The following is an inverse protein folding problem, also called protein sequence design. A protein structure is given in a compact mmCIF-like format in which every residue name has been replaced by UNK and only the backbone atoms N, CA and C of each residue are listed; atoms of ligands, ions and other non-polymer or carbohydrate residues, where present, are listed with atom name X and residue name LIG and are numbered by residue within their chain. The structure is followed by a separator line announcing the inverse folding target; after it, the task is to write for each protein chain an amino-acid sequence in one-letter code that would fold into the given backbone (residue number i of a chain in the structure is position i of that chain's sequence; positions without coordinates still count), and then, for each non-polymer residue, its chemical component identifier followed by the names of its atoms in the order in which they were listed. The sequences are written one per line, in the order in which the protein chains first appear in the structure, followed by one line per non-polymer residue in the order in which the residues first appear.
data_IF_362104160440
#
_entry.id   IF_362104160440
#
_cell.length_a   1.000
_cell.length_b   1.000
_cell.length_c   1.000
_cell.angle_alpha   90.00
_cell.angle_beta   90.00
_cell.angle_gamma   90.00
#
_symmetry.space_group_name_H-M   'P 1'
#
loop_
_entity.id
_entity.type
_entity.pdbx_description
1 polymer ?
#
# COMPACT_ATOMS: atom_id res chain seq x y z
N UNK A 1 6.63 22.57 3.78
CA UNK A 1 6.35 21.10 4.25
C UNK A 1 5.21 20.33 3.05
N UNK A 2 4.48 21.32 3.44
CA UNK A 2 3.17 20.53 2.35
C UNK A 2 4.02 21.35 0.81
N UNK A 3 4.05 22.87 0.45
CA UNK A 3 4.39 22.92 -0.40
C UNK A 3 5.96 22.36 -1.51
N UNK A 4 6.41 21.71 -0.75
CA UNK A 4 7.60 20.50 -1.22
C UNK A 4 6.77 19.33 -1.40
N UNK A 5 5.98 18.62 -0.85
CA UNK A 5 5.27 17.46 -1.34
C UNK A 5 4.52 17.85 -2.67
N UNK A 6 4.04 19.17 -2.82
CA UNK A 6 3.41 19.99 -4.10
C UNK A 6 4.05 19.48 -5.05
N UNK A 7 5.48 19.71 -4.78
CA UNK A 7 6.75 20.11 -5.94
C UNK A 7 6.89 18.84 -6.48
N UNK A 8 7.30 18.20 -5.22
CA UNK A 8 7.92 16.43 -5.57
C UNK A 8 6.91 15.43 -6.02
N UNK A 9 5.82 15.50 -5.47
CA UNK A 9 4.86 14.58 -6.38
C UNK A 9 4.07 15.06 -7.41
N UNK A 10 4.53 16.34 -7.65
CA UNK A 10 3.31 16.94 -8.74
C UNK A 10 1.78 17.38 -8.38
N UNK A 11 1.35 17.06 -7.16
CA UNK A 11 0.26 17.10 -7.05
C UNK A 11 -0.17 18.63 -6.86
N UNK A 12 -1.14 19.43 -7.57
CA UNK A 12 -1.53 20.65 -7.61
C UNK A 12 -2.73 20.79 -6.63
N UNK A 13 -2.31 22.11 -6.08
CA UNK A 13 -3.30 22.48 -4.79
C UNK A 13 -3.66 21.64 -3.33
N UNK A 14 -2.97 20.82 -2.93
CA UNK A 14 -2.43 20.94 -1.75
C UNK A 14 -2.84 21.55 -0.07
N UNK A 15 -2.35 22.93 -0.87
CA UNK A 15 -2.27 24.30 -0.04
C UNK A 15 -3.68 24.68 -0.10
N UNK A 16 -4.23 24.58 -0.88
CA UNK A 16 -5.83 24.98 -1.21
C UNK A 16 -6.68 24.28 -0.47
N UNK A 17 -6.65 22.95 0.63
CA UNK A 17 -7.38 22.27 0.92
C UNK A 17 -7.54 22.98 2.75
N UNK A 18 -7.37 24.34 2.48
CA UNK A 18 -7.99 24.91 3.99
C UNK A 18 -9.51 24.29 3.93
N UNK A 19 -9.36 23.29 5.15
CA UNK A 19 -10.53 22.65 5.93
C UNK A 19 -9.75 23.27 6.86
N UNK A 20 -11.24 23.90 7.89
CA UNK A 20 -10.86 24.01 9.49
C UNK A 20 -10.63 22.58 10.03
N UNK A 21 -9.70 21.85 9.70
CA UNK A 21 -9.48 20.60 9.86
C UNK A 21 -8.86 21.06 10.95
N UNK A 22 -8.31 20.30 12.06
CA UNK A 22 -7.39 19.65 13.16
C UNK A 22 -6.39 19.68 13.11
N UNK A 23 -5.03 19.45 13.53
CA UNK A 23 -3.29 19.22 12.58
C UNK A 23 -3.24 17.37 12.66
N UNK A 24 -4.07 16.54 13.28
CA UNK A 24 -4.62 15.53 12.78
C UNK A 24 -5.51 15.19 11.35
N UNK A 25 -5.79 15.89 11.30
CA UNK A 25 -6.51 15.91 9.95
C UNK A 25 -5.54 15.93 8.35
N UNK A 26 -4.89 17.25 8.54
CA UNK A 26 -3.75 17.29 8.42
C UNK A 26 -2.79 16.77 8.15
N UNK A 27 -2.36 15.64 8.84
CA UNK A 27 -1.56 14.91 8.83
C UNK A 27 -1.98 13.84 8.07
N UNK A 28 -3.02 13.40 8.25
CA UNK A 28 -3.70 12.28 7.50
C UNK A 28 -4.12 12.49 5.98
N UNK A 29 -4.40 13.82 5.76
CA UNK A 29 -4.43 14.40 4.12
C UNK A 29 -3.00 14.48 3.81
N UNK A 30 -2.05 14.51 4.27
CA UNK A 30 -0.60 13.94 4.18
C UNK A 30 -0.76 12.44 3.72
N UNK A 31 -0.93 11.34 4.20
CA UNK A 31 -0.64 9.87 4.27
C UNK A 31 -1.31 9.76 2.71
N UNK A 32 -2.78 10.28 2.85
CA UNK A 32 -3.32 9.99 1.68
C UNK A 32 -2.60 10.56 0.25
N UNK A 33 -2.08 11.75 0.50
CA UNK A 33 -1.34 12.44 -0.88
C UNK A 33 -0.41 11.88 -1.52
N UNK A 34 0.52 10.91 -0.30
CA UNK A 34 1.63 9.76 -0.59
C UNK A 34 1.38 8.64 -1.36
N UNK A 35 0.14 8.33 -1.25
CA UNK A 35 -0.22 6.93 -1.29
C UNK A 35 0.50 6.33 -3.19
N UNK A 36 -0.11 7.40 -4.22
CA UNK A 36 0.14 6.99 -5.22
C UNK A 36 1.57 6.73 -5.77
N UNK A 37 2.68 7.68 -4.98
CA UNK A 37 3.96 7.22 -5.27
C UNK A 37 4.71 6.40 -4.38
N UNK A 38 3.77 5.56 -3.28
CA UNK A 38 4.84 4.59 -3.05
C UNK A 38 3.69 3.48 -3.72
N UNK A 39 2.90 3.30 -4.11
CA UNK A 39 1.72 2.06 -4.97
C UNK A 39 2.99 1.89 -6.60
N UNK A 40 3.22 2.95 -6.97
CA UNK A 40 4.63 3.60 -7.56
C UNK A 40 5.12 2.13 -7.51
N UNK A 41 5.99 3.06 -6.69
CA UNK A 41 7.35 2.40 -6.53
C UNK A 41 7.33 0.99 -6.35
N UNK A 42 6.28 0.34 -5.40
CA UNK A 42 5.92 -1.23 -4.88
C UNK A 42 5.52 -1.78 -6.16
N UNK A 43 4.62 -1.28 -6.94
CA UNK A 43 4.17 -1.85 -8.37
C UNK A 43 5.25 -2.14 -9.38
N UNK A 44 6.42 -1.35 -9.24
CA UNK A 44 7.91 -1.58 -10.62
C UNK A 44 8.22 -2.73 -10.16
N UNK A 45 8.06 -3.33 -9.35
CA UNK A 45 8.32 -4.97 -9.64
C UNK A 45 7.43 -6.28 -10.05
N UNK A 46 5.92 -5.47 -10.33
CA UNK A 46 5.08 -6.34 -10.57
C UNK A 46 3.86 -6.58 -9.58
N UNK A 47 2.81 -6.94 -10.30
CA UNK A 47 1.69 -7.53 -8.78
C UNK A 47 2.29 -8.57 -7.69
N UNK A 48 1.45 -8.14 -6.51
CA UNK A 48 2.26 -9.48 -5.71
C UNK A 48 1.49 -10.17 -5.62
N UNK A 49 2.20 -11.29 -5.53
CA UNK A 49 1.28 -12.76 -5.50
C UNK A 49 1.86 -13.73 -4.61
N UNK A 50 1.45 -14.20 -4.02
CA UNK A 50 1.28 -15.33 -2.85
C UNK A 50 0.48 -16.27 -2.83
N UNK A 51 1.14 -17.33 -1.91
CA UNK A 51 0.13 -18.68 -1.72
C UNK A 51 -1.04 -18.69 -1.14
N UNK A 52 -2.15 -18.88 -1.26
CA UNK A 52 -3.62 -18.51 -0.68
C UNK A 52 -4.24 -19.61 -0.47
N UNK A 53 -4.95 -19.83 0.84
CA UNK A 53 -5.71 -20.91 0.96
C UNK A 53 -7.34 -20.91 0.32
N UNK A 54 -7.46 -21.64 -0.44
CA UNK A 54 -8.51 -21.04 -1.23
C UNK A 54 -9.46 -22.35 -0.81
N UNK A 55 -11.16 -22.05 -0.88
CA UNK A 55 -12.18 -23.58 -0.51
C UNK A 55 -12.98 -23.76 -1.30
N UNK A 56 -12.80 -25.04 -1.62
CA UNK A 56 -14.02 -25.31 -2.86
C UNK A 56 -14.77 -26.50 -2.23
N UNK A 57 -15.85 -26.52 -3.07
CA UNK A 57 -16.72 -27.96 -2.96
C UNK A 57 -17.06 -28.21 -4.41
N UNK A 58 -16.33 -28.85 -4.73
CA UNK A 58 -16.71 -29.64 -5.84
C UNK A 58 -16.35 -31.37 -5.79
N UNK A 59 -16.52 -32.03 -7.58
CA UNK A 59 -16.30 -33.40 -7.74
C UNK A 59 -14.41 -33.82 -7.75
N UNK A 60 -13.79 -32.39 -8.27
CA UNK A 60 -12.64 -32.34 -8.48
C UNK A 60 -11.57 -32.42 -7.42
N UNK A 61 -11.43 -33.09 -6.63
CA UNK A 61 -10.80 -33.13 -5.56
C UNK A 61 -8.99 -32.63 -5.82
N UNK A 62 -8.55 -31.76 -5.71
CA UNK A 62 -7.55 -30.96 -5.69
C UNK A 62 -6.37 -31.02 -4.32
N UNK A 63 -7.27 -30.88 -3.32
CA UNK A 63 -6.60 -30.30 -2.02
C UNK A 63 -6.95 -31.57 -0.79
N UNK A 64 -6.56 -30.73 0.45
CA UNK A 64 -6.69 -31.62 1.84
C UNK A 64 -8.63 -31.54 1.28
N UNK A 65 -9.37 -32.39 2.11
CA UNK A 65 -10.62 -32.69 2.56
C UNK A 65 -10.44 -32.07 3.86
N UNK A 66 -11.87 -30.84 3.96
CA UNK A 66 -12.10 -30.67 5.36
C UNK A 66 -13.46 -31.17 5.42
N UNK A 67 -13.21 -32.16 6.61
CA UNK A 67 -14.67 -33.17 6.93
C UNK A 67 -15.40 -32.54 7.51
N UNK A 68 -15.10 -31.31 8.33
CA UNK A 68 -15.59 -31.05 8.97
C UNK A 68 -17.19 -30.00 7.80
N UNK A 69 -16.18 -29.70 7.35
CA UNK A 69 -17.13 -28.33 6.04
C UNK A 69 -17.77 -29.73 5.04
N UNK A 70 -17.16 -30.28 4.70
CA UNK A 70 -17.80 -31.53 3.99
C UNK A 70 -18.85 -31.84 4.43
N UNK A 71 -19.23 -32.30 5.60
CA UNK A 71 -20.46 -32.79 6.80
C UNK A 71 -21.28 -32.00 6.45
N UNK A 72 -21.24 -30.92 6.55
CA UNK A 72 -22.42 -29.48 6.85
C UNK A 72 -22.78 -29.53 5.82
N UNK A 73 -21.84 -29.57 4.68
CA UNK A 73 -22.14 -29.03 3.09
C UNK A 73 -23.11 -30.24 2.31
N UNK A 74 -22.77 -31.04 2.16
CA UNK A 74 -22.69 -32.30 1.59
C UNK A 74 -23.13 -33.60 2.10
N UNK A 75 -24.48 -33.53 3.22
CA UNK A 75 -24.88 -34.77 3.92
C UNK A 75 -26.83 -34.06 3.33
N UNK A 76 -26.95 -34.92 2.55
CA UNK A 76 -26.89 -36.16 2.07
C UNK A 76 -25.68 -35.97 0.89
N UNK A 77 -25.20 -36.73 0.65
CA UNK A 77 -23.85 -36.92 -0.57
C UNK A 77 -24.26 -36.37 -1.72
N UNK A 78 -24.31 -35.75 -2.58
CA UNK A 78 -24.76 -35.71 -3.86
C UNK A 78 -23.06 -35.63 -5.12
N UNK A 79 -22.15 -36.30 -4.57
CA UNK A 79 -20.94 -36.30 -5.45
C UNK A 79 -19.89 -35.11 -5.02
N UNK A 80 -20.20 -34.25 -4.15
CA UNK A 80 -19.53 -32.78 -4.12
C UNK A 80 -18.40 -33.14 -2.58
N UNK A 81 -17.11 -32.67 -3.15
CA UNK A 81 -16.26 -32.95 -1.69
C UNK A 81 -15.70 -31.48 -1.17
N UNK A 82 -16.00 -31.26 -0.46
CA UNK A 82 -15.45 -30.17 0.65
C UNK A 82 -13.68 -29.90 0.54
N UNK A 83 -12.82 -29.10 -0.11
CA UNK A 83 -11.58 -29.70 0.11
C UNK A 83 -11.15 -27.85 0.40
N UNK A 84 -9.51 -27.87 0.29
CA UNK A 84 -8.92 -26.89 0.80
C UNK A 84 -7.21 -27.01 -0.38
N UNK A 85 -6.85 -25.87 -0.81
CA UNK A 85 -6.11 -25.52 -2.06
C UNK A 85 -5.30 -24.32 -1.43
N UNK A 86 -3.85 -24.88 -1.48
CA UNK A 86 -3.13 -23.28 -1.79
C UNK A 86 -2.79 -23.56 -3.27
N UNK A 87 -3.32 -21.73 -3.80
CA UNK A 87 -2.62 -21.65 -4.84
C UNK A 87 -2.17 -20.29 -5.10
N UNK A 88 -1.35 -20.07 -5.61
CA UNK A 88 -0.50 -19.10 -6.24
C UNK A 88 -1.13 -17.99 -6.78
N UNK A 89 -1.76 -16.80 -6.38
CA UNK A 89 -3.31 -16.01 -6.77
C UNK A 89 -2.34 -14.39 -6.25
N UNK A 90 -2.94 -13.66 -7.49
CA UNK A 90 -2.83 -12.42 -7.53
C UNK A 90 -4.04 -11.36 -6.33
N UNK A 91 -4.84 -12.56 -5.95
CA UNK A 91 -6.17 -12.20 -5.27
C UNK A 91 -5.60 -12.74 -3.75
N UNK A 92 -5.05 -11.23 -2.60
CA UNK A 92 -4.34 -11.90 -1.57
C UNK A 92 -4.95 -11.06 -0.69
N UNK A 93 -4.65 -11.32 0.51
CA UNK A 93 -4.72 -10.05 1.37
C UNK A 93 -4.25 -8.71 1.62
N UNK A 94 -2.91 -8.95 0.83
CA UNK A 94 -2.55 -7.83 1.01
C UNK A 94 -2.89 -6.48 -0.59
N UNK A 95 -3.20 -7.44 -1.93
CA UNK A 95 -3.64 -6.56 -2.97
C UNK A 95 -5.01 -6.29 -1.89
N UNK A 96 -5.94 -6.85 -1.51
CA UNK A 96 -7.17 -6.50 -0.94
C UNK A 96 -7.11 -5.28 -0.12
N UNK A 97 -6.02 -5.18 0.69
CA UNK A 97 -6.14 -4.05 1.23
C UNK A 97 -5.19 -2.84 0.86
N UNK A 98 -4.67 -3.00 -0.12
CA UNK A 98 -4.31 -2.13 -1.43
C UNK A 98 -5.77 -1.67 -1.82
N UNK A 99 -6.59 -2.04 -2.25
CA UNK A 99 -8.06 -2.36 -3.15
C UNK A 99 -8.83 -1.36 -2.34
N UNK A 100 -8.20 -1.39 -0.89
CA UNK A 100 -9.32 -1.29 0.30
C UNK A 100 -9.39 0.28 0.29
N UNK A 101 -7.72 0.47 0.02
CA UNK A 101 -7.11 1.61 0.36
C UNK A 101 -7.31 2.95 -0.97
N UNK A 102 -7.61 1.91 -1.90
CA UNK A 102 -7.96 2.90 -3.33
C UNK A 102 -8.93 3.42 -3.43
N UNK A 103 -10.45 2.43 -2.97
CA UNK A 103 -11.86 2.66 -2.63
C UNK A 103 -11.71 3.73 -1.87
N UNK A 104 -11.58 3.61 -0.31
CA UNK A 104 -11.14 4.83 0.03
C UNK A 104 -10.97 6.34 -0.40
N UNK A 105 -9.84 5.94 -1.20
CA UNK A 105 -9.26 7.00 -1.46
C UNK A 105 -10.18 7.78 -2.56
N UNK A 106 -10.67 6.77 -3.24
CA UNK A 106 -11.90 7.81 -4.48
C UNK A 106 -13.45 7.95 -3.74
N UNK A 107 -13.35 8.48 -2.30
CA UNK A 107 -14.56 8.68 -1.92
C UNK A 107 -14.24 10.00 -1.20
N UNK A 108 -13.02 10.75 -1.55
CA UNK A 108 -12.68 12.15 -0.90
C UNK A 108 -12.60 12.81 -2.32
N UNK A 109 -13.04 14.40 -1.88
CA UNK A 109 -13.12 15.19 -2.75
C UNK A 109 -12.10 15.20 -3.98
N UNK A 110 -10.84 15.18 -3.80
CA UNK A 110 -9.68 15.40 -4.69
C UNK A 110 -9.15 13.97 -4.96
N UNK A 111 -9.77 12.60 -4.40
CA UNK A 111 -9.32 10.78 -4.89
C UNK A 111 -9.19 10.94 -6.00
N UNK A 112 -9.74 11.18 -6.95
CA UNK A 112 -9.59 11.15 -8.63
C UNK A 112 -8.67 11.51 -9.12
N UNK A 113 -8.41 12.53 -8.72
CA UNK A 113 -7.14 13.67 -9.47
C UNK A 113 -5.93 12.74 -8.73
N UNK A 114 -6.18 12.65 -7.63
CA UNK A 114 -4.40 11.56 -7.13
C UNK A 114 -4.56 10.51 -7.32
N UNK A 115 -5.43 9.43 -7.51
CA UNK A 115 -5.28 8.16 -7.86
C UNK A 115 -4.98 8.45 -9.94
N UNK A 116 -5.30 9.18 -10.40
CA UNK A 116 -4.90 9.56 -11.81
C UNK A 116 -3.44 9.45 -12.18
N UNK A 117 -3.06 9.95 -10.95
CA UNK A 117 -1.52 9.91 -10.76
C UNK A 117 -0.70 8.39 -10.76
N UNK A 118 -1.76 7.19 -10.41
CA UNK A 118 -0.93 6.07 -10.60
C UNK A 118 -2.51 5.06 -11.34
N UNK A 119 -2.64 5.83 -12.43
CA UNK A 119 -3.65 4.85 -12.85
C UNK A 119 -4.29 3.75 -13.67
N UNK A 120 -2.31 3.44 -14.44
CA UNK A 120 -2.38 2.35 -14.34
C UNK A 120 -2.03 1.20 -13.47
N UNK A 121 -1.23 1.57 -12.09
CA UNK A 121 -1.15 0.33 -10.80
C UNK A 121 -2.68 0.04 -10.30
N UNK A 122 -3.17 1.54 -10.24
CA UNK A 122 -4.62 1.29 -9.90
C UNK A 122 -5.43 0.38 -10.47
N UNK A 123 -5.58 0.30 -12.07
CA UNK A 123 -6.17 -0.43 -12.92
C UNK A 123 -5.94 -1.93 -12.70
N UNK A 124 -4.30 -2.67 -12.60
CA UNK A 124 -3.92 -3.20 -12.12
C UNK A 124 -4.46 -4.39 -10.67
N UNK A 125 -4.43 -3.23 -9.63
CA UNK A 125 -4.85 -3.44 -8.40
C UNK A 125 -6.50 -3.83 -8.63
N UNK A 126 -7.31 -3.09 -8.83
CA UNK A 126 -8.65 -3.48 -9.72
C UNK A 126 -8.59 -4.97 -10.09
N UNK A 127 -7.63 -5.38 -11.29
CA UNK A 127 -7.97 -6.40 -11.77
C UNK A 127 -7.51 -7.87 -11.33
N UNK A 128 -6.41 -7.19 -10.24
CA UNK A 128 -5.41 -8.28 -9.55
C UNK A 128 -6.77 -8.62 -8.25
N UNK A 129 -7.77 -7.89 -8.08
CA UNK A 129 -8.33 -8.70 -6.57
C UNK A 129 -10.41 -8.79 -7.47
N UNK A 130 -10.33 -9.61 -8.19
CA UNK A 130 -11.66 -9.84 -8.64
C UNK A 130 -12.76 -10.11 -7.44
N UNK A 131 -12.53 -11.26 -6.37
CA UNK A 131 -13.11 -11.15 -4.97
C UNK A 131 -13.13 -10.37 -3.78
N UNK A 132 -13.11 -8.89 -4.49
CA UNK A 132 -13.30 -7.77 -3.82
C UNK A 132 -14.35 -8.07 -3.18
N UNK A 133 -14.85 -7.53 -1.81
CA UNK A 133 -16.04 -7.40 -0.89
C UNK A 133 -15.78 -6.16 0.09
N UNK A 134 -16.03 -5.23 -0.01
CA UNK A 134 -16.31 -4.05 0.77
C UNK A 134 -16.43 -4.60 2.22
N UNK A 135 -17.69 -5.05 2.57
CA UNK A 135 -17.67 -5.61 4.16
C UNK A 135 -16.18 -6.20 4.57
N UNK A 136 -15.58 -6.60 4.25
CA UNK A 136 -14.46 -7.31 4.12
C UNK A 136 -13.04 -6.44 5.18
N UNK A 137 -13.70 -5.20 4.86
CA UNK A 137 -12.22 -4.24 5.11
C UNK A 137 -11.50 -4.49 6.38
N UNK A 138 -12.41 -5.10 7.68
CA UNK A 138 -11.87 -5.20 8.59
C UNK A 138 -11.00 -6.36 8.80
N UNK A 139 -11.99 -7.84 8.50
CA UNK A 139 -11.20 -8.94 8.44
C UNK A 139 -9.68 -8.70 7.58
N UNK A 140 -9.89 -7.77 6.84
CA UNK A 140 -8.46 -7.82 5.50
C UNK A 140 -7.53 -6.94 6.43
N UNK A 141 -7.88 -5.99 7.30
CA UNK A 141 -6.83 -4.46 7.92
C UNK A 141 -6.25 -6.08 8.65
N UNK A 142 -7.33 -7.28 9.50
CA UNK A 142 -6.51 -7.70 11.04
C UNK A 142 -5.45 -8.90 10.32
N UNK A 143 -5.69 -9.35 9.50
CA UNK A 143 -5.41 -10.19 8.29
C UNK A 143 -3.52 -9.83 8.13
N UNK A 144 -3.59 -8.31 7.54
CA UNK A 144 -2.46 -7.79 7.43
C UNK A 144 -1.37 -7.40 8.56
N UNK A 145 -2.35 -6.93 9.62
CA UNK A 145 -1.41 -6.77 11.22
C UNK A 145 -0.66 -8.24 11.49
N UNK A 146 -1.45 -9.21 11.19
CA UNK A 146 -0.37 -10.10 11.46
C UNK A 146 0.73 -10.57 10.94
N UNK A 147 -0.02 -10.84 9.28
CA UNK A 147 1.12 -10.82 8.22
C UNK A 147 1.58 -10.08 7.73
N UNK A 148 2.74 -9.36 8.53
CA UNK A 148 3.52 -8.21 7.04
C UNK A 148 4.55 -9.18 6.46
N UNK A 149 4.60 -8.15 5.67
CA UNK A 149 5.31 -8.49 4.92
C UNK A 149 7.23 -8.72 4.76
N UNK A 150 7.98 -9.35 5.02
CA UNK A 150 9.21 -9.48 5.96
C UNK A 150 9.95 -10.16 4.76
N UNK A 151 10.04 -10.24 3.35
CA UNK A 151 10.60 -10.81 2.41
C UNK A 151 11.41 -9.06 2.09
N UNK A 152 13.17 -9.17 1.64
CA UNK A 152 13.28 -8.14 1.40
C UNK A 152 13.44 -7.74 -0.33
N UNK A 153 13.45 -8.77 -1.24
CA UNK A 153 12.39 -8.44 -2.53
C UNK A 153 11.54 -6.91 -2.43
N UNK A 154 10.52 -7.41 -1.68
CA UNK A 154 9.41 -7.15 -1.26
C UNK A 154 9.32 -5.48 -0.20
N UNK A 155 10.35 -5.05 -0.46
CA UNK A 155 10.49 -3.76 0.53
C UNK A 155 9.95 -2.95 0.47
N UNK A 156 9.05 -2.34 -1.02
CA UNK A 156 8.55 -1.07 -1.10
C UNK A 156 7.03 -1.82 -0.92
N UNK A 157 6.82 -2.99 -1.04
CA UNK A 157 5.14 -3.34 -0.50
C UNK A 157 5.02 -4.05 0.97
N UNK A 158 6.16 -3.86 1.75
CA UNK A 158 6.27 -3.55 3.08
C UNK A 158 6.12 -2.48 3.67
N UNK A 159 6.60 -1.19 2.93
CA UNK A 159 6.29 -0.04 3.29
C UNK A 159 4.98 0.41 3.00
N UNK A 160 4.31 0.53 1.52
CA UNK A 160 2.88 0.42 1.46
C UNK A 160 1.67 -0.19 1.41
N UNK A 161 2.58 -1.65 2.61
CA UNK A 161 1.16 -1.88 3.55
C UNK A 161 1.23 -1.25 5.02
N UNK A 162 2.37 -0.71 5.21
CA UNK A 162 2.25 0.01 6.43
C UNK A 162 1.20 0.92 6.11
N UNK A 163 1.84 1.84 5.00
CA UNK A 163 0.92 2.90 4.36
C UNK A 163 -0.74 2.97 4.60
N UNK A 164 -0.63 1.54 3.71
CA UNK A 164 -2.40 1.53 3.94
C UNK A 164 -3.16 1.45 5.18
N UNK A 165 -2.11 0.35 5.82
CA UNK A 165 -2.84 0.69 7.47
C UNK A 165 -3.00 1.64 8.49
N UNK A 166 -2.40 2.64 8.02
CA UNK A 166 -2.48 3.61 8.58
C UNK A 166 -3.46 4.52 7.97
N UNK A 167 -3.98 4.70 7.12
CA UNK A 167 -5.03 5.57 6.32
C UNK A 167 -6.10 4.30 6.56
N UNK A 168 -6.48 3.29 6.05
CA UNK A 168 -7.33 3.11 7.23
C UNK A 168 -7.91 2.80 8.13
N UNK A 169 -6.77 2.67 9.27
CA UNK A 169 -7.04 2.31 10.56
C UNK A 169 -8.02 4.15 11.12
N UNK A 170 -7.08 5.43 10.55
CA UNK A 170 -7.11 6.66 11.19
C UNK A 170 -8.58 7.08 11.02
N UNK A 171 -9.20 6.49 9.87
CA UNK A 171 -10.42 6.67 9.75
C UNK A 171 -11.62 5.76 11.12
N UNK A 172 -11.08 4.63 11.80
CA UNK A 172 -11.78 4.32 13.18
C UNK A 172 -11.73 5.37 14.41
N UNK A 173 -10.52 6.32 14.16
CA UNK A 173 -10.33 6.91 15.48
C UNK A 173 -11.28 8.21 15.09
N UNK A 174 -11.77 8.87 14.42
CA UNK A 174 -12.65 9.32 14.05
C UNK A 174 -14.05 9.56 14.70
N UNK A 175 -14.44 8.27 14.85
CA UNK A 175 -15.74 7.30 14.97
C UNK A 175 -16.11 7.29 16.51
N UNK A 176 -14.68 6.88 16.85
CA UNK A 176 -14.58 6.43 18.91
C UNK A 176 -13.72 7.11 19.63
N UNK A 177 -14.66 7.37 20.96
CA UNK A 177 -13.83 7.85 22.12
C UNK A 177 -12.78 7.18 23.01
N UNK A 178 -11.65 6.65 21.68
CA UNK A 178 -10.73 6.06 22.47
C UNK A 178 -9.21 6.53 22.32
N UNK A 179 -8.54 6.74 23.64
CA UNK A 179 -7.34 7.13 23.81
C UNK A 179 -6.48 7.36 22.50
N UNK A 180 -5.76 8.69 21.98
CA UNK A 180 -4.82 9.12 21.47
C UNK A 180 -4.00 8.37 21.04
N UNK A 181 -3.26 7.06 20.07
CA UNK A 181 -2.34 6.66 20.36
C UNK A 181 -2.01 7.66 18.85
N UNK A 182 -1.32 8.44 18.62
CA UNK A 182 -0.41 8.92 17.83
C UNK A 182 0.52 8.02 17.12
N UNK A 183 0.49 7.36 15.87
CA UNK A 183 1.34 6.92 15.02
C UNK A 183 2.18 7.74 14.52
N UNK A 184 3.06 8.24 14.98
CA UNK A 184 4.04 9.11 14.52
C UNK A 184 4.86 8.58 13.15
N UNK A 185 4.42 9.05 12.03
CA UNK A 185 4.67 8.52 10.48
C UNK A 185 6.58 9.42 10.91
N UNK A 186 7.53 8.57 10.60
CA UNK A 186 9.09 8.69 10.43
C UNK A 186 9.11 8.96 8.89
N UNK A 187 8.91 10.58 8.50
CA UNK A 187 9.08 11.32 7.44
C UNK A 187 10.29 11.90 7.16
N UNK A 188 11.05 10.98 5.91
CA UNK A 188 12.52 11.23 5.97
C UNK A 188 12.27 13.06 5.19
N UNK A 189 12.47 14.02 6.34
CA UNK A 189 12.79 15.55 5.76
C UNK A 189 13.90 15.35 4.66
N UNK A 190 14.40 14.59 5.26
CA UNK A 190 15.91 15.15 4.27
C UNK A 190 15.71 14.68 3.37
N UNK A 191 15.65 13.42 2.58
CA UNK A 191 14.99 13.09 1.30
C UNK A 191 13.85 13.91 0.43
N UNK A 192 12.90 14.21 1.36
CA UNK A 192 11.64 15.24 0.72
C UNK A 192 12.82 16.39 0.16
N UNK A 193 13.36 17.00 0.90
CA UNK A 193 14.16 18.48 0.58
C UNK A 193 15.28 17.97 -0.97
N UNK A 194 15.85 16.86 -0.42
CA UNK A 194 16.71 16.63 -1.68
C UNK A 194 16.13 15.86 -3.20
N UNK A 195 14.57 15.59 -2.95
CA UNK A 195 14.22 15.54 -4.06
C UNK A 195 13.45 16.58 -4.84
N UNK A 196 13.07 17.73 -3.91
CA UNK A 196 13.18 19.12 -4.07
C UNK A 196 13.63 19.87 -5.01
N UNK A 197 14.87 19.90 -4.38
CA UNK A 197 16.00 20.15 -4.66
C UNK A 197 16.38 19.96 -6.57
N UNK A 198 16.46 18.35 -6.62
CA UNK A 198 16.74 18.21 -7.60
C UNK A 198 15.66 18.02 -8.95
N UNK A 199 14.38 18.31 -8.49
CA UNK A 199 13.12 19.02 -9.62
C UNK A 199 13.91 20.65 -9.49
N UNK A 200 14.64 21.04 -8.89
CA UNK A 200 15.09 22.56 -9.59
C UNK A 200 16.23 22.88 -10.23
N UNK A 201 17.19 21.89 -9.72
CA UNK A 201 18.04 21.98 -10.08
C UNK A 201 18.58 21.28 -11.66
N UNK A 202 19.24 21.73 -12.45
CA UNK A 202 19.22 21.50 -14.13
C UNK A 202 20.15 20.18 -14.01
N UNK A 203 19.49 19.14 -15.40
CA UNK A 203 20.08 17.69 -15.42
C UNK A 203 21.57 17.72 -15.84
N UNK A 204 22.38 18.64 -15.45
CA UNK A 204 23.97 18.92 -15.16
C UNK A 204 24.00 18.31 -14.21
N UNK A 205 23.35 18.45 -13.11
CA UNK A 205 23.88 18.26 -11.63
C UNK A 205 23.44 16.18 -11.53
N UNK A 206 24.27 15.95 -11.01
CA UNK A 206 24.20 14.07 -10.52
C UNK A 206 23.33 14.25 -9.59
N UNK A 207 22.36 13.55 -9.25
CA UNK A 207 21.39 13.12 -8.15
C UNK A 207 21.55 11.68 -7.93
N UNK A 208 22.40 11.85 -7.18
CA UNK A 208 22.41 10.25 -6.32
C UNK A 208 21.48 9.63 -5.65
N UNK A 209 20.97 8.11 -5.95
CA UNK A 209 20.48 7.68 -5.23
C UNK A 209 20.45 7.42 -3.82
N UNK A 210 20.27 8.09 -3.30
CA UNK A 210 20.09 8.87 -1.80
C UNK A 210 20.78 7.04 -0.27
N UNK A 211 20.61 5.96 -1.33
CA UNK A 211 20.46 5.07 -0.12
C UNK A 211 21.41 3.58 -0.70
N UNK A 212 22.04 4.18 -1.50
CA UNK A 212 22.39 3.10 -2.74
C UNK A 212 24.31 3.31 -2.30
N UNK A 213 25.12 2.61 -2.13
CA UNK A 213 26.53 2.58 -2.04
C UNK A 213 27.15 3.29 -2.98
N UNK A 214 26.79 2.99 -4.18
CA UNK A 214 26.84 3.51 -5.26
C UNK A 214 26.83 4.88 -5.81
N UNK A 215 26.05 5.50 -4.78
CA UNK A 215 25.62 7.14 -5.58
C UNK A 215 27.12 7.81 -4.46
N UNK A 216 28.01 7.16 -3.56
CA UNK A 216 28.83 8.22 -2.86
C UNK A 216 30.17 8.52 -3.79
N UNK A 217 30.35 9.99 -4.04
CA UNK A 217 31.44 10.45 -4.92
C UNK A 217 32.49 10.98 -3.90
N UNK A 218 34.02 10.61 -4.55
CA UNK A 218 34.78 11.27 -4.22
C UNK A 218 35.49 12.92 -4.39
N UNK A 219 35.15 13.10 -3.34
CA UNK A 219 35.12 14.41 -3.38
C UNK A 219 36.70 15.08 -3.62
N UNK A 220 37.93 14.61 -3.23
CA UNK A 220 39.43 14.51 -4.37
C UNK A 220 39.73 13.39 -4.39
N UNK A 221 40.46 13.46 -5.32
CA UNK A 221 41.24 12.31 -5.95
C UNK A 221 42.18 11.29 -5.42
N UNK A 222 42.86 12.16 -4.32
CA UNK A 222 43.78 11.60 -3.79
C UNK A 222 43.15 11.04 -1.69
N UNK A 223 41.82 11.54 -1.31
CA UNK A 223 40.91 11.45 -0.17
C UNK A 223 40.29 10.53 -0.15
N UNK A 224 40.66 10.05 0.86
CA UNK A 224 39.16 8.68 1.03
C UNK A 224 37.72 9.51 1.52
N UNK A 225 37.74 11.10 1.89
CA UNK A 225 36.51 11.66 2.10
C UNK A 225 35.02 11.17 0.84
N UNK A 226 33.86 10.57 1.48
CA UNK A 226 32.97 10.15 0.41
C UNK A 226 31.81 11.28 1.00
N UNK A 227 30.98 12.10 0.22
CA UNK A 227 29.98 12.90 0.03
C UNK A 227 28.89 11.59 0.12
#
# INVERSE_FOLDING_TARGET
FQYLLERVFDVPNIVDLETDANNDDRVFNLLVFIFPHYLKSAMRKGVFKTYVRKTYNDCNVKGTIDIARHIVKNTPFVGNVAYSQREYSFDNDLMELIRHTVEFIKHKPYGHKLLALAKEEVKDVVAATPDYEMCNRQKIIDANKTNTIRHAYYREYCELQSLCLLILQHQKHQIGMGSKKVYGLLFDGAWLWEEYMNSIVDEIFYHPMNKATKGSQRLFDHNRGLI
#
